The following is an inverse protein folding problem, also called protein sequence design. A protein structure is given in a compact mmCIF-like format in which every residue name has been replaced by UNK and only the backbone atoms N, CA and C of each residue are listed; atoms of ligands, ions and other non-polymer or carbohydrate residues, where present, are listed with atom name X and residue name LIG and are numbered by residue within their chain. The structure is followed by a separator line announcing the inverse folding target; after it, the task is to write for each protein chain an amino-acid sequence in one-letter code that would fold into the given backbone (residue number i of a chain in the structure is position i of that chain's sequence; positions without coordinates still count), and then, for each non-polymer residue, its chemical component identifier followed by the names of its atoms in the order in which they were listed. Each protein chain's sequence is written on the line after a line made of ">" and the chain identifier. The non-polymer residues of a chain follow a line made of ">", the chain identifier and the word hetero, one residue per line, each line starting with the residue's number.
data_IF_316445666998
#
_entry.id   IF_316445666998
#
_cell.length_a   1.000
_cell.length_b   1.000
_cell.length_c   1.000
_cell.angle_alpha   90.00
_cell.angle_beta   90.00
_cell.angle_gamma   90.00
#
_symmetry.space_group_name_H-M   'P 1'
#
loop_
_entity.id
_entity.type
_entity.pdbx_description
1 polymer ?
#
# COMPACT_ATOMS: atom_id res chain seq x y z
N UNK A 1 -3.25 0.74 -27.54
CA UNK A 1 -3.61 1.15 -25.86
C UNK A 1 -3.21 2.86 -25.60
N UNK A 2 -3.68 3.71 -25.26
CA UNK A 2 -3.36 4.67 -24.71
C UNK A 2 -2.63 4.81 -23.73
N UNK A 3 -1.59 6.14 -23.74
CA UNK A 3 -0.41 6.24 -22.46
C UNK A 3 -1.53 6.62 -20.75
N UNK A 4 -2.44 6.92 -20.95
CA UNK A 4 -3.76 7.03 -19.80
C UNK A 4 -3.96 5.23 -19.17
N UNK A 5 -4.57 4.30 -20.34
CA UNK A 5 -4.67 3.04 -20.16
C UNK A 5 -3.04 2.20 -19.42
N UNK A 6 -2.29 2.92 -19.75
CA UNK A 6 -0.67 2.01 -19.41
C UNK A 6 -0.47 2.62 -17.69
N UNK A 7 -0.76 3.87 -17.83
CA UNK A 7 -0.65 4.11 -16.32
C UNK A 7 -1.98 3.96 -15.10
N UNK A 8 -3.11 3.63 -16.10
CA UNK A 8 -4.23 3.46 -14.76
C UNK A 8 -3.99 1.56 -14.93
N UNK A 9 -3.48 1.00 -15.79
CA UNK A 9 -2.89 -0.37 -15.20
C UNK A 9 -1.77 -0.89 -14.26
N UNK A 10 -0.88 0.34 -14.65
CA UNK A 10 0.11 0.09 -13.47
C UNK A 10 -0.32 0.47 -11.79
N UNK A 11 -0.93 1.41 -11.98
CA UNK A 11 -1.72 2.08 -10.46
C UNK A 11 -2.42 0.78 -10.11
N UNK A 12 -3.23 -0.06 -11.06
CA UNK A 12 -4.07 -1.57 -10.61
C UNK A 12 -3.34 -2.14 -10.10
N UNK A 13 -2.04 -2.83 -11.17
CA UNK A 13 -1.35 -3.72 -10.40
C UNK A 13 -0.44 -3.17 -9.09
N UNK A 14 -0.18 -2.03 -8.46
CA UNK A 14 -0.28 -1.44 -7.11
C UNK A 14 -0.53 -1.88 -6.37
N UNK A 15 -1.74 -1.45 -6.41
CA UNK A 15 -2.97 -1.81 -5.36
C UNK A 15 -2.77 -3.61 -5.52
N UNK A 16 -2.99 -4.22 -6.20
CA UNK A 16 -2.83 -5.53 -6.12
C UNK A 16 -1.89 -6.29 -5.27
N UNK A 17 -0.62 -5.46 -5.16
CA UNK A 17 1.02 -5.53 -4.48
C UNK A 17 0.77 -5.16 -3.24
N UNK A 18 -0.54 -3.69 -3.29
CA UNK A 18 -0.84 -3.83 -1.60
C UNK A 18 -1.45 -4.47 -0.96
N UNK A 19 -2.43 -5.07 -1.52
CA UNK A 19 -3.11 -6.15 -1.23
C UNK A 19 -2.90 -7.53 -0.31
N UNK A 20 -1.88 -7.75 -1.62
CA UNK A 20 -1.31 -8.75 -1.28
C UNK A 20 -0.33 -8.75 0.24
N UNK A 21 0.55 -7.79 0.56
CA UNK A 21 1.20 -7.19 1.56
C UNK A 21 0.24 -7.51 2.49
N UNK A 22 -1.22 -6.47 2.41
CA UNK A 22 -2.36 -6.42 3.83
C UNK A 22 -2.28 -8.44 4.07
N UNK A 23 -2.51 -9.15 2.92
CA UNK A 23 -2.95 -10.18 3.21
C UNK A 23 -1.67 -11.34 4.15
N UNK A 24 -0.68 -10.95 3.65
CA UNK A 24 0.77 -11.50 4.29
C UNK A 24 1.09 -11.08 5.73
N UNK A 25 0.58 -9.84 6.10
CA UNK A 25 0.16 -9.00 7.31
C UNK A 25 -0.46 -9.87 7.92
N UNK A 26 -1.64 -10.18 7.31
CA UNK A 26 -3.10 -10.83 8.59
C UNK A 26 -2.35 -12.25 9.03
N UNK A 27 -1.66 -12.89 7.32
CA UNK A 27 -1.13 -14.33 7.67
C UNK A 27 -0.18 -14.42 8.76
N UNK A 28 0.71 -13.65 9.12
CA UNK A 28 1.92 -13.43 9.77
C UNK A 28 1.17 -13.39 11.17
N UNK A 29 0.32 -12.02 11.18
CA UNK A 29 -0.63 -12.03 12.62
C UNK A 29 -1.14 -13.13 12.98
N UNK A 30 -1.63 -13.96 12.18
CA UNK A 30 -2.66 -15.44 12.30
C UNK A 30 -1.65 -16.44 13.13
N UNK A 31 -0.27 -16.48 13.03
CA UNK A 31 0.67 -17.41 13.56
C UNK A 31 1.78 -18.17 12.48
N UNK A 32 0.59 -17.69 11.07
CA UNK A 32 1.26 -17.73 9.25
C UNK A 32 2.85 -18.08 9.11
N UNK A 33 3.44 -18.37 8.32
CA UNK A 33 4.45 -18.26 7.94
C UNK A 33 4.67 -17.90 6.86
N UNK A 34 5.31 -16.28 6.50
CA UNK A 34 5.06 -16.05 4.68
C UNK A 34 6.63 -15.97 4.95
N UNK A 35 7.09 -16.99 3.13
CA UNK A 35 8.72 -17.08 3.33
C UNK A 35 9.11 -16.36 2.76
N UNK A 36 9.92 -15.47 3.98
CA UNK A 36 10.77 -14.35 3.73
C UNK A 36 11.63 -14.30 2.27
N UNK A 37 12.72 -15.67 2.33
CA UNK A 37 13.58 -15.75 1.40
C UNK A 37 13.03 -16.20 0.00
N UNK A 38 11.89 -15.75 -0.41
CA UNK A 38 11.16 -15.83 -1.92
C UNK A 38 11.28 -14.28 -2.31
N UNK A 39 11.81 -14.65 -3.33
CA UNK A 39 12.11 -13.20 -4.42
C UNK A 39 10.88 -12.44 -4.47
N UNK A 40 10.17 -13.40 -4.85
CA UNK A 40 8.46 -13.02 -5.10
C UNK A 40 8.20 -11.58 -3.86
N UNK A 41 7.94 -12.72 -2.43
CA UNK A 41 7.37 -12.09 -1.25
C UNK A 41 8.27 -10.67 -1.30
N UNK A 42 9.90 -10.86 -1.21
CA UNK A 42 10.72 -9.35 -0.83
C UNK A 42 10.64 -8.35 -1.86
N UNK A 43 9.75 -9.25 -3.43
CA UNK A 43 9.85 -7.68 -4.25
C UNK A 43 8.09 -6.93 -3.78
N UNK A 44 7.35 -7.95 -3.65
CA UNK A 44 5.90 -7.42 -2.81
C UNK A 44 6.22 -6.63 -1.84
N UNK A 45 7.12 -6.88 -0.89
CA UNK A 45 7.18 -5.96 0.49
C UNK A 45 7.85 -4.85 0.40
N UNK A 46 9.15 -5.20 -1.12
CA UNK A 46 10.11 -3.80 -1.21
C UNK A 46 8.95 -3.16 -1.97
N UNK A 47 8.04 -2.82 -2.87
CA UNK A 47 7.32 -1.90 -3.14
C UNK A 47 6.33 -1.37 -2.55
N UNK A 48 5.66 -2.22 -1.34
CA UNK A 48 4.81 -1.90 -0.52
C UNK A 48 5.82 -0.80 0.39
N UNK A 49 6.69 -1.64 0.92
CA UNK A 49 7.68 -0.51 1.77
C UNK A 49 7.88 1.04 1.27
N UNK A 50 8.26 0.91 -0.39
CA UNK A 50 8.36 1.84 -0.92
C UNK A 50 7.50 2.84 -1.01
N UNK A 51 5.71 2.77 -0.92
CA UNK A 51 5.15 3.57 -1.35
C UNK A 51 4.40 3.78 -0.05
N UNK A 52 4.51 2.97 0.81
CA UNK A 52 3.79 2.82 2.80
C UNK A 52 4.41 3.25 3.18
N UNK A 53 5.68 3.48 3.29
CA UNK A 53 6.97 4.31 4.27
C UNK A 53 6.23 5.53 3.94
N UNK A 54 6.26 6.41 3.00
CA UNK A 54 6.00 8.05 3.12
C UNK A 54 4.82 8.43 3.69
N UNK A 55 3.82 7.64 3.59
CA UNK A 55 2.26 7.51 3.98
C UNK A 55 2.32 7.40 5.45
N UNK A 56 3.04 6.25 5.93
CA UNK A 56 3.42 6.20 7.35
C UNK A 56 4.06 6.90 8.28
N UNK A 57 5.02 7.69 7.42
CA UNK A 57 5.50 8.89 8.41
C UNK A 57 4.96 10.12 8.47
N UNK A 58 4.03 10.35 7.57
CA UNK A 58 3.03 11.05 7.72
C UNK A 58 2.14 10.96 8.40
N UNK A 59 1.23 9.75 8.72
CA UNK A 59 0.27 9.24 9.70
C UNK A 59 1.03 9.52 10.80
N UNK A 60 2.28 8.78 11.25
CA UNK A 60 3.05 8.86 12.73
C UNK A 60 3.25 10.70 13.08
N UNK A 61 3.35 11.25 12.04
CA UNK A 61 3.80 12.72 12.30
C UNK A 61 2.21 13.57 13.01
N UNK A 62 1.31 12.78 12.33
CA UNK A 62 0.23 13.46 12.27
C UNK A 62 -0.65 13.26 13.78
N UNK A 63 -0.21 11.94 13.92
CA UNK A 63 -0.98 11.48 15.33
C UNK A 63 -0.10 12.09 16.27
N UNK A 64 0.92 11.71 16.84
CA UNK A 64 2.13 12.55 17.32
C UNK A 64 1.22 13.98 17.50
N UNK A 65 1.74 14.60 16.91
CA UNK A 65 0.85 16.27 16.77
C UNK A 65 -0.56 16.41 17.81
N UNK A 66 -1.51 15.52 17.26
CA UNK A 66 -2.76 15.06 17.65
C UNK A 66 -2.45 14.74 19.44
N UNK A 67 -1.32 14.59 19.80
CA UNK A 67 -1.19 13.96 21.11
C UNK A 67 -1.44 12.59 21.31
N UNK A 68 -1.91 11.74 20.47
CA UNK A 68 -1.92 9.95 20.36
C UNK A 68 -0.87 9.48 20.02
N UNK A 69 -0.13 8.61 21.04
CA UNK A 69 0.78 7.76 20.68
C UNK A 69 0.89 7.08 20.26
N UNK A 70 1.99 5.94 19.81
CA UNK A 70 2.26 5.17 18.81
C UNK A 70 0.60 4.48 18.76
N UNK A 71 -0.03 3.84 17.61
CA UNK A 71 -0.64 3.40 17.00
C UNK A 71 0.17 2.19 16.76
N UNK A 72 -0.78 0.90 17.16
CA UNK A 72 0.29 -0.43 17.22
C UNK A 72 -0.52 -0.99 15.75
N UNK A 73 -1.66 -0.07 15.10
CA UNK A 73 -2.06 -0.41 13.87
C UNK A 73 -1.64 0.21 12.58
N UNK A 74 -1.23 -0.16 11.63
CA UNK A 74 -0.57 0.66 10.48
C UNK A 74 -1.76 0.79 9.39
N UNK A 75 -2.50 2.16 9.37
CA UNK A 75 -3.41 2.04 8.39
C UNK A 75 -2.90 2.83 6.73
N UNK A 76 -1.49 2.56 6.75
CA UNK A 76 -1.07 3.37 5.57
C UNK A 76 -1.22 2.69 4.17
N UNK A 77 -1.67 1.17 4.64
CA UNK A 77 -2.46 0.13 3.26
C UNK A 77 -3.34 0.69 2.94
N UNK A 78 -4.55 1.08 4.00
CA UNK A 78 -5.66 1.75 3.74
C UNK A 78 -5.54 2.99 2.49
N UNK A 79 -5.15 3.75 3.56
CA UNK A 79 -4.71 5.33 3.13
C UNK A 79 -4.10 4.88 1.82
N UNK A 80 -3.33 4.32 1.22
CA UNK A 80 -2.50 4.18 0.10
C UNK A 80 -3.49 3.97 -0.97
N UNK A 81 -4.34 2.62 -0.73
CA UNK A 81 -5.75 2.49 -1.80
C UNK A 81 -6.38 2.85 -2.10
N UNK A 82 -7.21 3.49 -1.05
CA UNK A 82 -7.77 5.04 -1.55
C UNK A 82 -7.18 6.05 -2.57
N UNK A 83 -5.57 6.29 -1.82
CA UNK A 83 -5.66 7.57 -2.58
C UNK A 83 -5.29 6.83 -4.03
N UNK A 84 -4.76 5.47 -4.26
CA UNK A 84 -4.57 5.51 -5.72
C UNK A 84 -6.35 4.81 -6.14
N UNK A 85 -6.92 4.90 -5.38
CA UNK A 85 -8.47 4.68 -6.35
C UNK A 85 -8.90 5.83 -6.67
N UNK A 86 -8.91 7.12 -5.99
CA UNK A 86 -8.96 8.44 -6.49
C UNK A 86 -8.05 8.56 -7.80
N UNK A 87 -6.95 8.60 -7.72
CA UNK A 87 -6.45 8.69 -8.95
C UNK A 87 -6.62 7.73 -10.21
N UNK A 88 -6.87 6.93 -9.51
CA UNK A 88 -7.56 6.06 -11.02
C UNK A 88 -8.75 6.87 -11.57
N UNK A 89 -9.83 6.98 -11.03
CA UNK A 89 -11.33 7.28 -11.12
C UNK A 89 -10.79 8.95 -11.79
N UNK A 90 -10.03 9.77 -11.54
CA UNK A 90 -9.79 10.93 -12.02
C UNK A 90 -8.90 10.62 -12.97
N UNK A 91 -7.86 9.99 -13.45
CA UNK A 91 -7.72 9.59 -14.46
C UNK A 91 -8.43 9.07 -15.59
N UNK A 92 -9.46 8.33 -15.45
CA UNK A 92 -10.28 7.54 -16.38
C UNK A 92 -11.20 8.91 -16.55
N UNK A 93 -11.47 9.62 -15.94
CA UNK A 93 -12.63 10.99 -16.77
C UNK A 93 -11.61 11.62 -17.22
N UNK A 94 -10.12 11.37 -17.99
CA UNK A 94 -9.45 12.03 -18.88
C UNK A 94 -9.37 11.42 -19.95
N UNK A 95 -9.80 10.04 -19.79
CA UNK A 95 -10.02 9.13 -21.20
C UNK A 95 -11.06 9.59 -22.06
#
# INVERSE_FOLDING_TARGET
>A
MSPIDLLILALRAIVIILVINVVFSWIRFAGGRVPRYNPVVRFIDRISDAILEPIRQVQNRLLRSAGMGYMPIDFSPLIAIIFIQFLIYLLAGFR
#
